data_IF_634832064384
#
_entry.id   IF_634832064384
#
_cell.length_a   1.000
_cell.length_b   1.000
_cell.length_c   1.000
_cell.angle_alpha   90.00
_cell.angle_beta   90.00
_cell.angle_gamma   90.00
#
_symmetry.space_group_name_H-M   'P 1'
#
loop_
_entity.id
_entity.type
_entity.pdbx_description
1 polymer ?
#
# COMPACT_ATOMS: atom_id res chain seq x y z
N UNK A 1 10.73 2.83 13.66
CA UNK A 1 10.03 3.62 12.98
C UNK A 1 10.56 4.90 11.70
N UNK A 2 9.61 5.43 10.86
CA UNK A 2 10.53 6.34 9.96
C UNK A 2 11.66 7.48 10.72
N UNK A 3 12.79 7.69 10.65
CA UNK A 3 13.76 8.61 11.19
C UNK A 3 13.04 10.30 10.56
N UNK A 4 12.49 11.26 11.42
CA UNK A 4 12.07 12.81 10.54
C UNK A 4 13.15 13.10 10.15
N UNK A 5 13.25 13.66 8.54
CA UNK A 5 14.41 13.87 8.48
C UNK A 5 14.50 15.62 8.51
N UNK A 6 16.12 15.83 8.55
CA UNK A 6 16.47 17.46 9.14
C UNK A 6 17.15 17.91 7.65
N UNK A 7 16.81 19.29 7.74
CA UNK A 7 17.75 20.00 6.67
C UNK A 7 18.80 20.04 6.11
N UNK A 8 19.76 19.86 7.29
CA UNK A 8 21.37 19.36 6.96
C UNK A 8 21.67 17.80 6.62
N UNK A 9 20.56 16.68 6.53
CA UNK A 9 20.40 15.64 6.20
C UNK A 9 20.41 14.95 4.54
N UNK A 10 19.31 16.62 4.11
CA UNK A 10 19.22 16.68 2.95
C UNK A 10 19.92 17.37 2.59
N UNK A 11 20.11 18.55 2.87
CA UNK A 11 21.46 19.21 1.93
C UNK A 11 22.76 17.93 2.00
N UNK A 12 23.42 17.34 2.61
CA UNK A 12 24.50 16.58 3.18
C UNK A 12 24.61 15.18 1.49
N UNK A 13 22.92 14.65 1.22
CA UNK A 13 22.71 13.44 0.35
C UNK A 13 22.72 14.00 -0.80
N UNK A 14 21.87 15.25 -1.04
CA UNK A 14 21.42 15.27 -2.35
C UNK A 14 22.05 16.78 -2.59
N UNK A 15 22.72 17.19 -2.24
CA UNK A 15 23.49 18.69 -2.53
C UNK A 15 22.77 19.49 -3.30
N UNK A 16 21.55 20.37 -3.08
CA UNK A 16 20.14 20.82 -3.05
C UNK A 16 21.20 22.05 -4.25
N UNK A 17 21.96 22.83 -4.11
CA UNK A 17 22.44 23.98 -4.13
C UNK A 17 22.08 24.99 -3.68
N UNK A 18 21.19 24.77 -2.41
CA UNK A 18 20.54 25.87 -1.24
C UNK A 18 21.56 25.38 -0.20
N UNK A 19 21.44 26.85 0.53
CA UNK A 19 22.20 26.38 2.08
C UNK A 19 20.94 25.27 2.88
N UNK A 20 21.49 24.59 4.22
CA UNK A 20 20.61 24.02 5.02
C UNK A 20 19.68 25.20 5.75
N UNK A 21 20.11 26.26 6.09
CA UNK A 21 18.80 26.69 6.51
C UNK A 21 17.88 27.46 5.62
N UNK A 22 17.81 27.72 3.97
CA UNK A 22 16.90 27.48 3.10
C UNK A 22 16.04 26.58 3.36
N UNK A 23 16.67 25.23 2.98
CA UNK A 23 15.98 23.81 3.37
C UNK A 23 15.03 23.92 4.40
N UNK A 24 15.60 24.49 5.42
CA UNK A 24 14.73 24.30 6.72
C UNK A 24 13.50 25.19 6.27
N UNK A 25 13.49 26.77 6.22
CA UNK A 25 12.48 27.23 5.34
C UNK A 25 11.16 27.02 4.72
N UNK A 26 11.75 26.08 3.60
CA UNK A 26 10.68 25.44 2.51
C UNK A 26 10.28 24.55 3.41
N UNK A 27 10.65 23.65 4.23
CA UNK A 27 10.09 22.78 4.54
C UNK A 27 9.07 22.84 5.85
N UNK A 28 9.50 24.34 6.58
CA UNK A 28 8.55 25.07 7.38
C UNK A 28 7.24 25.57 6.93
N UNK A 29 7.20 25.88 5.18
CA UNK A 29 6.15 25.91 4.61
C UNK A 29 5.59 25.17 4.28
N UNK A 30 6.04 23.94 3.49
CA UNK A 30 5.37 22.73 3.65
C UNK A 30 4.72 22.09 4.67
N UNK A 31 5.42 22.24 5.92
CA UNK A 31 4.37 22.38 7.23
C UNK A 31 3.41 22.87 7.12
N UNK A 32 3.19 24.34 7.05
CA UNK A 32 2.04 24.94 7.19
C UNK A 32 0.93 24.78 6.13
N UNK A 33 1.50 24.18 4.91
CA UNK A 33 0.54 23.69 3.57
C UNK A 33 0.19 22.27 3.98
N UNK A 34 0.17 21.37 5.40
CA UNK A 34 -0.14 20.36 5.33
C UNK A 34 0.75 18.92 4.34
N UNK A 35 1.96 19.84 4.06
CA UNK A 35 2.84 17.99 3.05
C UNK A 35 3.02 17.58 4.05
N UNK A 36 4.00 18.34 5.15
CA UNK A 36 5.06 17.92 6.05
C UNK A 36 4.82 18.09 7.61
N UNK A 37 4.66 16.90 8.10
CA UNK A 37 4.41 17.04 9.65
C UNK A 37 6.20 17.05 10.58
N UNK A 38 5.83 17.52 11.75
CA UNK A 38 7.42 17.42 12.66
C UNK A 38 6.58 16.44 13.90
N UNK A 39 7.15 15.44 14.06
CA UNK A 39 6.83 14.66 15.56
C UNK A 39 6.79 15.17 16.59
N UNK A 40 8.17 15.69 16.79
CA UNK A 40 8.70 16.39 17.58
C UNK A 40 8.86 17.84 17.59
N UNK A 41 9.30 19.23 18.52
CA UNK A 41 9.77 20.34 18.23
C UNK A 41 11.03 20.14 18.04
N UNK A 42 12.36 18.95 18.30
CA UNK A 42 13.66 18.73 17.97
C UNK A 42 13.92 18.05 17.08
N UNK A 43 12.59 17.02 16.24
CA UNK A 43 12.89 16.00 15.62
C UNK A 43 12.89 17.20 14.04
N UNK A 44 13.43 16.02 12.86
CA UNK A 44 13.02 16.37 11.73
C UNK A 44 11.88 16.28 11.25
N UNK A 45 11.79 16.14 9.43
CA UNK A 45 10.08 16.13 9.05
C UNK A 45 9.47 15.07 8.46
N UNK A 46 8.32 14.34 8.72
CA UNK A 46 8.18 13.15 7.76
C UNK A 46 6.92 13.79 7.13
N UNK A 47 6.61 13.19 6.17
CA UNK A 47 5.64 13.39 4.85
C UNK A 47 4.22 13.15 5.84
N UNK A 48 3.29 13.62 5.45
CA UNK A 48 1.92 13.70 5.44
C UNK A 48 0.70 13.18 4.17
N UNK A 49 -0.13 12.03 4.52
CA UNK A 49 -0.76 11.35 3.59
C UNK A 49 -1.33 12.30 2.13
N UNK A 50 -1.23 13.64 2.67
CA UNK A 50 -1.29 14.46 1.27
C UNK A 50 0.08 14.40 0.62
N UNK A 51 1.13 15.09 1.27
CA UNK A 51 2.47 14.79 -0.07
C UNK A 51 2.64 13.40 0.05
N UNK A 52 2.42 12.30 0.52
CA UNK A 52 2.24 11.16 -0.01
C UNK A 52 1.89 10.80 -1.16
N UNK A 53 0.50 11.01 -1.21
CA UNK A 53 -0.57 11.51 -2.92
C UNK A 53 0.32 12.00 -3.59
N UNK A 54 0.57 13.33 -3.64
CA UNK A 54 1.38 14.31 -4.42
C UNK A 54 2.46 13.47 -4.76
N UNK A 55 3.89 12.50 -4.07
CA UNK A 55 4.60 11.73 -4.69
C UNK A 55 4.21 10.36 -5.10
N UNK A 56 3.22 9.82 -5.14
CA UNK A 56 2.64 8.91 -5.72
C UNK A 56 1.74 9.60 -7.31
N UNK A 57 1.28 10.56 -7.31
CA UNK A 57 0.51 11.20 -8.54
C UNK A 57 1.66 11.71 -9.17
N UNK A 58 2.71 12.75 -8.81
CA UNK A 58 3.10 13.56 -10.04
C UNK A 58 4.92 13.18 -9.97
N UNK A 59 5.33 12.57 -8.90
CA UNK A 59 6.96 12.37 -8.46
C UNK A 59 7.25 11.34 -8.76
N UNK A 60 6.53 9.96 -8.45
CA UNK A 60 6.93 8.46 -8.83
C UNK A 60 6.96 8.60 -10.25
N UNK A 61 8.20 7.61 -10.18
CA UNK A 61 8.16 6.59 -11.90
C UNK A 61 7.92 5.37 -11.60
N UNK A 62 6.61 4.38 -12.44
CA UNK A 62 6.17 2.91 -11.96
C UNK A 62 7.59 2.31 -12.68
N UNK A 63 7.85 1.15 -11.60
CA UNK A 63 8.72 0.30 -11.85
C UNK A 63 7.58 -0.86 -12.84
N UNK A 64 8.14 -1.06 -13.78
CA UNK A 64 7.25 -2.12 -15.03
C UNK A 64 7.61 -3.74 -13.99
N UNK A 65 6.95 -4.52 -14.67
CA UNK A 65 7.31 -5.79 -13.64
C UNK A 65 8.13 -6.45 -14.83
N UNK A 66 9.24 -7.55 -14.04
CA UNK A 66 9.98 -8.09 -15.35
C UNK A 66 8.80 -9.24 -16.25
N UNK A 67 9.08 -9.25 -17.32
CA UNK A 67 8.31 -9.86 -18.44
C UNK A 67 8.57 -11.64 -17.17
N UNK A 68 9.64 -12.44 -16.66
CA UNK A 68 10.12 -13.13 -16.10
C UNK A 68 9.05 -13.28 -14.59
N UNK A 69 8.98 -12.06 -14.22
CA UNK A 69 7.90 -12.14 -13.06
C UNK A 69 6.71 -12.42 -13.09
N UNK A 70 5.99 -11.91 -14.61
CA UNK A 70 4.83 -11.70 -14.91
C UNK A 70 4.06 -13.50 -15.91
N UNK A 71 5.42 -13.98 -16.26
CA UNK A 71 5.32 -15.18 -16.65
C UNK A 71 5.21 -16.16 -15.49
N UNK A 72 6.04 -15.44 -14.51
CA UNK A 72 5.24 -16.83 -13.25
C UNK A 72 4.30 -16.53 -12.32
N UNK A 73 4.04 -15.31 -12.04
CA UNK A 73 2.92 -14.77 -11.93
C UNK A 73 1.48 -15.70 -12.60
N UNK A 74 1.58 -15.58 -13.65
CA UNK A 74 0.72 -16.51 -14.46
C UNK A 74 0.21 -17.82 -14.77
N UNK A 75 1.73 -18.58 -14.43
CA UNK A 75 1.79 -19.80 -13.97
C UNK A 75 1.13 -20.16 -12.81
N UNK A 76 1.33 -19.58 -11.85
CA UNK A 76 0.95 -20.18 -10.19
C UNK A 76 -0.66 -19.63 -10.37
N UNK A 77 -1.35 -18.63 -10.83
CA UNK A 77 -2.45 -18.95 -10.75
C UNK A 77 -3.30 -19.59 -12.10
N UNK A 78 -2.63 -20.41 -12.94
CA UNK A 78 -3.31 -20.74 -13.91
C UNK A 78 -4.04 -21.99 -13.96
N UNK A 79 -3.82 -22.81 -13.03
CA UNK A 79 -4.16 -24.00 -12.62
C UNK A 79 -5.33 -23.71 -12.02
N UNK A 80 -5.56 -22.97 -10.90
CA UNK A 80 -6.94 -22.65 -10.37
C UNK A 80 -7.55 -21.51 -11.12
N UNK A 81 -7.46 -21.60 -12.55
CA UNK A 81 -8.90 -20.61 -13.34
C UNK A 81 -10.29 -21.07 -12.99
N UNK A 82 -10.37 -22.44 -12.76
CA UNK A 82 -11.47 -22.56 -12.84
C UNK A 82 -12.49 -22.52 -11.67
N UNK A 83 -12.15 -22.00 -10.51
CA UNK A 83 -12.47 -21.66 -8.93
C UNK A 83 -12.03 -20.84 -8.74
N UNK A 84 -12.75 -19.59 -8.67
CA UNK A 84 -12.93 -18.31 -8.35
C UNK A 84 -11.98 -18.39 -6.72
N UNK A 85 -12.52 -18.95 -5.89
CA UNK A 85 -12.01 -19.05 -4.48
C UNK A 85 -10.23 -19.59 -4.59
N UNK A 86 -10.13 -20.97 -5.51
CA UNK A 86 -8.60 -21.19 -5.31
C UNK A 86 -7.80 -19.91 -5.93
N UNK A 87 -8.09 -19.51 -7.03
CA UNK A 87 -7.39 -18.17 -7.50
C UNK A 87 -7.47 -17.16 -6.87
N UNK A 88 -8.30 -16.21 -6.03
CA UNK A 88 -8.10 -15.05 -5.67
C UNK A 88 -6.96 -15.53 -3.87
N UNK A 89 -7.31 -17.37 -3.60
CA UNK A 89 -6.49 -17.43 -2.21
C UNK A 89 -4.58 -17.88 -3.27
N UNK A 90 -4.46 -17.92 -4.43
CA UNK A 90 -3.33 -18.26 -5.39
C UNK A 90 -2.78 -16.80 -5.65
N UNK A 91 -3.63 -16.01 -5.87
CA UNK A 91 -3.25 -14.21 -6.28
C UNK A 91 -2.81 -13.85 -5.22
N UNK A 92 -3.59 -14.28 -4.10
CA UNK A 92 -3.20 -13.32 -2.92
C UNK A 92 -2.19 -13.90 -2.08
N UNK A 93 -1.72 -15.25 -2.14
CA UNK A 93 -0.07 -15.20 -1.58
C UNK A 93 0.98 -14.80 -3.07
N UNK A 94 0.78 -15.14 -4.59
CA UNK A 94 1.66 -14.42 -4.97
C UNK A 94 1.58 -13.11 -5.12
N UNK A 95 0.92 -12.26 -4.51
CA UNK A 95 0.99 -11.09 -4.85
C UNK A 95 1.72 -10.64 -3.28
N UNK A 96 1.53 -11.34 -2.40
CA UNK A 96 2.24 -11.20 -1.11
C UNK A 96 3.87 -10.94 -0.95
N UNK A 97 3.89 -12.67 -1.80
CA UNK A 97 5.30 -12.57 -1.86
C UNK A 97 6.13 -11.40 -2.98
N UNK A 98 5.92 -11.24 -3.69
CA UNK A 98 6.18 -9.95 -4.68
C UNK A 98 6.02 -8.48 -3.97
N UNK A 99 4.91 -8.03 -3.21
CA UNK A 99 5.20 -6.99 -2.77
C UNK A 99 5.96 -7.09 -1.51
N UNK A 100 6.31 -8.02 -0.59
CA UNK A 100 6.91 -8.46 0.45
C UNK A 100 6.11 -7.76 1.74
N UNK A 101 4.62 -7.79 1.22
CA UNK A 101 4.33 -6.85 2.64
C UNK A 101 2.49 -7.82 2.93
N UNK A 102 1.53 -7.72 3.30
CA UNK A 102 0.30 -7.97 3.75
C UNK A 102 -0.25 -8.22 2.13
N UNK A 103 -1.00 -8.75 1.76
CA UNK A 103 -2.23 -8.70 0.64
C UNK A 103 -3.17 -10.01 1.06
N UNK A 104 -4.24 -8.75 0.64
CA UNK A 104 -5.87 -9.02 0.42
C UNK A 104 -6.72 -9.31 -0.57
N UNK A 105 -7.51 -10.08 -0.45
CA UNK A 105 -8.64 -9.89 -1.60
C UNK A 105 -10.12 -10.24 -1.20
N UNK A 106 -10.63 -9.68 -1.27
CA UNK A 106 -12.15 -9.60 -1.15
C UNK A 106 -13.09 -9.93 -2.13
N UNK A 107 -14.73 -10.28 -1.93
CA UNK A 107 -15.36 -10.14 -2.85
C UNK A 107 -16.68 -9.80 -1.96
N UNK A 108 -17.57 -9.19 -3.02
CA UNK A 108 -19.30 -8.44 -2.63
C UNK A 108 -19.93 -9.61 -1.89
N UNK A 109 -19.13 -10.62 -1.66
CA UNK A 109 -20.16 -11.90 -1.50
C UNK A 109 -19.43 -12.27 -0.31
N UNK A 110 -18.62 -11.60 0.54
CA UNK A 110 -18.49 -11.14 1.97
C UNK A 110 -17.04 -12.48 2.41
N UNK A 111 -16.54 -12.96 1.07
CA UNK A 111 -15.04 -13.65 1.23
C UNK A 111 -14.10 -12.97 1.50
N UNK A 112 -12.98 -13.43 1.84
CA UNK A 112 -11.73 -12.33 2.15
C UNK A 112 -10.78 -13.21 2.35
N UNK A 113 -9.39 -13.10 1.23
CA UNK A 113 -8.16 -13.64 1.90
C UNK A 113 -7.29 -12.63 1.88
N UNK A 114 -6.01 -14.01 2.92
CA UNK A 114 -4.78 -12.93 3.21
C UNK A 114 -3.30 -13.53 2.82
N UNK A 115 -2.93 -12.96 2.72
CA UNK A 115 -1.18 -13.41 2.81
C UNK A 115 -0.28 -12.74 3.23
N UNK A 116 1.16 -13.17 3.89
CA UNK A 116 2.01 -12.63 4.01
C UNK A 116 2.48 -12.01 5.57
N UNK A 117 1.74 -12.38 6.33
CA UNK A 117 2.19 -12.00 7.82
C UNK A 117 3.19 -11.68 8.19
N UNK A 118 4.03 -12.83 7.45
CA UNK A 118 5.90 -13.07 7.81
C UNK A 118 6.39 -11.48 7.57
N UNK A 119 5.95 -11.14 6.56
CA UNK A 119 6.37 -9.21 5.84
C UNK A 119 7.13 -8.35 6.81
N UNK A 120 5.25 -8.33 7.53
CA UNK A 120 5.22 -7.16 8.47
C UNK A 120 6.71 -7.66 9.43
N UNK A 121 6.84 -8.85 9.66
CA UNK A 121 8.57 -8.41 10.85
C UNK A 121 9.53 -8.12 10.48
N UNK A 122 9.90 -7.83 8.65
CA UNK A 122 10.29 -7.04 7.72
C UNK A 122 10.72 -5.83 7.84
N UNK A 123 9.77 -4.96 8.39
CA UNK A 123 9.33 -3.49 8.49
C UNK A 123 9.89 -2.52 9.47
N UNK A 124 10.76 -2.17 9.97
CA UNK A 124 11.02 -1.30 10.92
C UNK A 124 9.70 -0.22 11.72
N UNK A 125 8.57 -0.42 11.13
CA UNK A 125 7.41 0.50 11.43
C UNK A 125 6.65 -0.52 12.72
N UNK A 126 6.49 -1.89 12.34
CA UNK A 126 6.07 -2.86 13.17
C UNK A 126 7.36 -3.33 13.95
N UNK A 127 7.87 -2.92 14.46
CA UNK A 127 8.82 -3.52 15.75
C UNK A 127 8.31 -2.79 16.90
N UNK A 128 6.85 -1.99 16.87
CA UNK A 128 6.12 -1.83 18.11
C UNK A 128 4.86 -3.36 17.77
N UNK A 129 4.70 -3.72 18.28
CA UNK A 129 3.88 -4.70 18.90
C UNK A 129 2.40 -4.63 19.05
N UNK A 130 2.36 -3.33 19.40
CA UNK A 130 1.00 -3.10 19.60
C UNK A 130 0.47 -2.60 17.68
N UNK A 131 1.20 -1.94 17.22
CA UNK A 131 1.00 -1.79 15.62
C UNK A 131 0.75 -3.07 15.27
N UNK A 132 1.31 -3.79 15.47
CA UNK A 132 1.51 -5.43 14.40
C UNK A 132 0.02 -5.82 15.57
N UNK A 133 -0.45 -5.90 16.69
CA UNK A 133 -1.30 -6.49 17.17
C UNK A 133 -2.69 -5.52 16.35
N UNK A 134 -3.05 -4.50 16.43
CA UNK A 134 -4.07 -3.27 15.61
C UNK A 134 -3.84 -4.04 14.42
N UNK A 135 -2.85 -3.80 13.51
CA UNK A 135 -3.00 -4.74 12.08
C UNK A 135 -3.35 -6.12 11.80
N UNK A 136 -3.60 -6.82 12.60
CA UNK A 136 -3.84 -8.65 12.77
C UNK A 136 -5.20 -8.48 13.21
N UNK A 137 -5.50 -7.39 14.27
CA UNK A 137 -7.21 -7.67 14.28
C UNK A 137 -7.89 -7.04 13.64
N UNK A 138 -7.10 -6.48 12.66
CA UNK A 138 -7.95 -5.37 11.46
C UNK A 138 -8.29 -6.14 10.72
N UNK A 139 -7.33 -7.35 10.20
CA UNK A 139 -7.12 -8.65 9.45
C UNK A 139 -8.11 -9.52 9.45
N UNK A 140 -8.40 -10.20 10.62
CA UNK A 140 -9.14 -10.91 11.49
C UNK A 140 -11.09 -10.21 11.39
N UNK A 141 -10.95 -8.57 11.15
CA UNK A 141 -12.51 -8.28 10.86
C UNK A 141 -12.70 -8.35 9.78
N UNK A 142 -13.40 -9.20 9.20
CA UNK A 142 -13.87 -9.86 7.52
C UNK A 142 -14.75 -8.43 7.62
N UNK A 143 -16.09 -7.75 8.26
CA UNK A 143 -16.65 -6.60 8.32
C UNK A 143 -15.53 -5.35 7.83
N UNK A 144 -14.64 -5.37 8.49
CA UNK A 144 -13.75 -4.14 8.29
C UNK A 144 -13.36 -3.58 6.62
N UNK A 145 -12.54 -4.97 6.82
CA UNK A 145 -12.42 -5.47 5.46
C UNK A 145 -13.25 -5.04 4.15
N UNK A 146 -14.57 -5.89 4.38
CA UNK A 146 -15.47 -4.99 3.28
C UNK A 146 -15.84 -3.81 3.64
N UNK A 147 -16.28 -3.31 4.60
CA UNK A 147 -16.16 -1.70 4.42
C UNK A 147 -15.19 -0.68 3.57
N UNK A 148 -13.79 -1.28 4.29
CA UNK A 148 -12.33 -0.41 3.38
C UNK A 148 -12.25 -0.85 1.63
N UNK A 149 -13.32 -2.26 1.05
CA UNK A 149 -13.13 -2.93 -0.14
C UNK A 149 -14.53 -1.83 -0.92
N UNK A 150 -15.52 -2.12 0.03
CA UNK A 150 -16.99 -1.84 -0.91
C UNK A 150 -17.79 -1.11 -0.60
N UNK A 151 -17.60 -0.18 0.42
CA UNK A 151 -18.59 0.67 1.42
C UNK A 151 -18.12 2.41 1.09
N UNK A 152 -17.01 2.21 1.04
CA UNK A 152 -16.10 4.02 0.91
C UNK A 152 -16.14 3.87 -0.70
N UNK A 153 -16.52 5.36 -1.03
CA UNK A 153 -16.07 5.81 -2.05
C UNK A 153 -14.33 6.04 -3.03
N UNK A 154 -14.45 5.22 -3.62
CA UNK A 154 -12.89 5.53 -4.08
C UNK A 154 -12.86 6.55 -4.95
N UNK A 155 -11.60 6.85 -5.31
CA UNK A 155 -10.86 7.93 -5.72
C UNK A 155 -11.32 8.03 -7.23
N UNK A 156 -12.45 7.26 -7.74
CA UNK A 156 -12.56 7.11 -9.36
C UNK A 156 -11.09 6.52 -10.22
N UNK A 157 -9.91 6.89 -9.22
CA UNK A 157 -8.73 5.94 -9.69
C UNK A 157 -8.89 4.52 -10.19
N UNK A 158 -8.07 3.71 -10.87
CA UNK A 158 -8.20 1.84 -10.99
C UNK A 158 -7.32 1.53 -9.78
N UNK A 159 -6.62 2.21 -9.40
CA UNK A 159 -5.96 2.23 -7.78
C UNK A 159 -5.95 3.50 -6.83
N UNK A 160 -6.48 2.83 -5.95
CA UNK A 160 -6.46 3.44 -4.54
C UNK A 160 -5.32 3.52 -3.35
N UNK A 161 -4.89 4.67 -2.77
CA UNK A 161 -4.04 4.62 -1.74
C UNK A 161 -4.99 5.32 -0.56
N UNK A 162 -4.70 4.54 0.72
CA UNK A 162 -5.64 5.13 1.57
C UNK A 162 -4.40 5.19 2.66
N UNK A 163 -4.39 6.22 3.65
CA UNK A 163 -3.89 6.07 5.01
C UNK A 163 -4.81 5.66 6.19
N UNK A 164 -4.30 4.93 7.52
CA UNK A 164 -4.75 4.52 8.43
C UNK A 164 -5.39 5.62 9.15
N UNK A 165 -4.33 6.96 9.03
CA UNK A 165 -5.44 8.15 9.84
C UNK A 165 -6.41 9.04 8.95
N UNK A 166 -6.62 8.40 7.67
CA UNK A 166 -7.99 8.82 6.72
C UNK A 166 -9.03 7.80 6.83
N UNK A 167 -8.74 6.91 7.21
CA UNK A 167 -9.17 6.07 7.74
C UNK A 167 -10.79 6.03 8.48
N UNK A 168 -10.62 6.95 9.71
CA UNK A 168 -11.17 7.30 10.80
C UNK A 168 -11.02 6.27 11.49
N UNK A 169 -10.09 5.28 11.47
CA UNK A 169 -9.58 4.42 12.21
C UNK A 169 -8.27 4.51 12.88
N UNK A 170 -8.27 5.04 14.43
CA UNK A 170 -6.90 5.30 14.82
C UNK A 170 -5.68 4.80 14.97
N UNK A 171 -6.51 3.22 15.32
CA UNK A 171 -5.64 2.07 15.78
C UNK A 171 -4.47 1.74 14.11
N UNK A 172 -5.21 1.84 13.45
CA UNK A 172 -4.63 1.78 11.91
C UNK A 172 -3.21 2.66 11.94
N UNK A 173 -3.03 3.63 12.16
CA UNK A 173 -1.72 4.36 12.26
C UNK A 173 -0.35 4.09 12.63
N UNK A 174 0.55 3.64 11.78
CA UNK A 174 0.80 4.29 10.91
C UNK A 174 0.97 3.09 9.58
N UNK A 175 -0.34 2.66 9.07
CA UNK A 175 -0.72 1.97 8.19
C UNK A 175 -0.97 2.90 6.88
N UNK A 176 -0.46 2.03 5.58
CA UNK A 176 -0.78 2.36 4.86
C UNK A 176 -1.45 1.33 3.37
N UNK A 177 -2.55 1.79 2.82
CA UNK A 177 -3.18 0.23 2.07
C UNK A 177 -3.39 0.70 0.62
N UNK A 178 -3.00 -0.04 -0.11
CA UNK A 178 -3.35 0.14 -1.68
C UNK A 178 -4.10 -0.71 -2.06
N UNK A 179 -5.13 -0.50 -2.55
CA UNK A 179 -5.96 -1.30 -3.34
C UNK A 179 -6.71 -1.56 -4.62
N UNK A 180 -7.26 -2.05 -5.13
CA UNK A 180 -7.71 -2.14 -6.56
C UNK A 180 -9.47 -2.91 -6.87
N UNK A 181 -9.95 -2.81 -8.07
CA UNK A 181 -11.28 -3.65 -8.13
C UNK A 181 -10.66 -4.51 -9.26
N UNK A 182 -11.08 -5.73 -9.34
CA UNK A 182 -11.72 -6.53 -10.60
C UNK A 182 -13.10 -6.87 -10.71
N UNK A 183 -13.66 -7.19 -11.44
CA UNK A 183 -14.66 -8.17 -12.30
C UNK A 183 -14.20 -9.40 -12.85
N UNK A 184 -14.38 -10.92 -12.04
CA UNK A 184 -14.57 -12.04 -12.27
C UNK A 184 -15.47 -12.95 -12.39
N UNK A 185 -15.81 -13.72 -13.29
CA UNK A 185 -17.00 -14.58 -13.04
C UNK A 185 -18.34 -13.77 -12.41
N UNK A 186 -18.61 -12.60 -12.70
CA UNK A 186 -19.93 -12.37 -12.57
C UNK A 186 -20.25 -11.17 -11.12
N UNK A 187 -18.84 -11.74 -9.88
CA UNK A 187 -18.79 -11.03 -9.05
C UNK A 187 -17.92 -9.94 -8.87
N UNK A 188 -17.94 -8.95 -7.78
CA UNK A 188 -16.92 -8.28 -7.52
C UNK A 188 -15.80 -8.45 -6.96
N UNK A 189 -14.90 -7.96 -7.01
CA UNK A 189 -13.64 -8.75 -6.27
C UNK A 189 -12.56 -7.13 -6.14
N UNK A 190 -11.74 -7.05 -4.92
CA UNK A 190 -10.68 -6.26 -4.49
C UNK A 190 -9.86 -6.90 -4.08
N UNK A 191 -8.47 -6.25 -4.64
CA UNK A 191 -7.19 -6.86 -3.83
C UNK A 191 -6.54 -5.54 -3.31
N UNK A 192 -5.85 -5.79 -2.47
CA UNK A 192 -5.54 -4.67 -1.23
C UNK A 192 -3.74 -5.31 -1.04
N UNK A 193 -2.81 -4.09 -1.04
CA UNK A 193 -1.72 -4.78 -0.16
C UNK A 193 -1.21 -3.83 0.87
N UNK A 194 -1.61 -4.16 2.01
CA UNK A 194 -1.87 -3.52 3.35
C UNK A 194 -0.03 -3.67 4.09
N UNK A 195 0.27 -2.77 4.53
CA UNK A 195 1.73 -2.82 5.52
C UNK A 195 1.74 -1.70 5.76
N UNK A 196 3.09 -0.39 6.24
CA UNK A 196 3.08 0.60 6.54
C UNK A 196 3.08 2.05 5.41
N UNK A 197 2.81 3.35 6.10
CA UNK A 197 2.70 4.30 5.33
C UNK A 197 3.79 4.61 4.53
N UNK A 198 4.94 3.73 4.39
CA UNK A 198 5.85 4.10 3.67
C UNK A 198 6.07 2.94 2.99
N UNK A 199 4.93 2.26 2.59
CA UNK A 199 5.11 1.00 0.85
C UNK A 199 5.92 1.43 -0.31
N UNK A 200 6.34 0.89 -0.98
CA UNK A 200 7.22 1.05 -2.21
C UNK A 200 6.08 0.99 -3.12
N UNK A 201 5.40 1.96 -3.24
CA UNK A 201 4.19 2.14 -3.98
C UNK A 201 4.91 2.27 -6.09
N UNK A 202 6.14 2.63 -6.03
CA UNK A 202 6.80 2.30 -7.13
C UNK A 202 6.76 0.67 -7.76
N UNK A 203 6.51 -0.23 -6.77
CA UNK A 203 6.10 -1.53 -6.71
C UNK A 203 5.11 -2.30 -6.98
N UNK A 204 4.55 -1.36 -6.12
CA UNK A 204 3.39 -2.12 -5.47
C UNK A 204 2.06 -2.11 -6.39
N UNK A 205 2.14 -0.32 -7.09
CA UNK A 205 1.13 -0.30 -7.71
C UNK A 205 1.33 -1.10 -8.74
N UNK A 206 2.15 -1.10 -9.66
CA UNK A 206 2.15 -1.70 -10.59
C UNK A 206 2.23 -3.73 -10.90
N UNK A 207 2.44 -3.86 -9.62
CA UNK A 207 2.35 -5.30 -9.03
C UNK A 207 1.13 -5.59 -8.91
N UNK A 208 0.15 -4.84 -8.48
CA UNK A 208 -1.29 -4.76 -7.84
C UNK A 208 -2.44 -4.73 -9.47
N UNK A 209 -1.82 -3.64 -9.93
CA UNK A 209 -2.00 -3.73 -11.33
C UNK A 209 -2.59 -4.58 -12.53
N UNK A 210 -1.23 -5.04 -12.21
CA UNK A 210 -1.11 -6.65 -13.22
C UNK A 210 -1.85 -7.61 -12.13
N UNK A 211 -1.72 -8.07 -11.12
CA UNK A 211 -2.68 -9.05 -10.69
C UNK A 211 -3.93 -9.07 -10.98
N UNK A 212 -4.83 -7.32 -11.10
CA UNK A 212 -6.23 -7.33 -11.24
C UNK A 212 -6.03 -7.68 -12.53
N UNK A 213 -5.69 -7.04 -13.71
CA UNK A 213 -5.59 -7.84 -14.80
C UNK A 213 -5.58 -9.21 -15.03
N UNK A 214 -4.43 -9.65 -14.65
CA UNK A 214 -4.33 -11.11 -14.46
C UNK A 214 -5.47 -12.18 -13.81
N UNK A 215 -5.79 -11.69 -12.87
CA UNK A 215 -7.46 -12.41 -12.47
C UNK A 215 -8.44 -11.86 -13.56
N UNK A 216 -8.98 -11.05 -13.78
CA UNK A 216 -9.73 -10.97 -14.95
C UNK A 216 -9.50 -11.67 -16.16
N UNK A 217 -8.56 -11.73 -16.86
CA UNK A 217 -8.04 -12.34 -17.67
C UNK A 217 -8.29 -13.91 -17.72
N UNK A 218 -7.87 -14.97 -16.74
CA UNK A 218 -7.49 -15.97 -16.21
C UNK A 218 -8.88 -16.36 -16.27
N UNK A 219 -9.90 -15.45 -15.09
CA UNK A 219 -11.26 -15.72 -15.13
C UNK A 219 -12.37 -15.91 -16.26
N UNK A 220 -11.91 -15.38 -17.41
CA UNK A 220 -12.80 -15.37 -18.46
C UNK A 220 -12.37 -16.62 -19.49
N UNK A 221 -11.20 -17.35 -19.46
CA UNK A 221 -10.62 -18.35 -19.97
C UNK A 221 -11.07 -19.81 -19.93
#
# INVERSE_FOLDING_TARGET
MAEPVGSEALDKKYSLGVSPATIRNEMVTLTKLGYLRQPHTSAGRVPAPVAMKFYIDQLMEERQMSLADEVKAKEEVWDSRNDLDELLEEATKALAERTRNVAVAATDQGKVWHAGYSNVFNSPEFSDLRVCANLFSFLEEAEKLQELFFEREGSGSPIDVLFGEELGWPELNPIGIVTTHFKAKGINGALGVIGPVRLSYTTIIPVLRYFRNLIEEVARA
#
